data_IF_143790782909
#
_entry.id   IF_143790782909
#
_cell.length_a   1.000
_cell.length_b   1.000
_cell.length_c   1.000
_cell.angle_alpha   90.00
_cell.angle_beta   90.00
_cell.angle_gamma   90.00
#
_symmetry.space_group_name_H-M   'P 1'
#
loop_
_entity.id
_entity.type
_entity.pdbx_description
1 polymer ?
#
# COMPACT_ATOMS: atom_id res chain seq x y z
N UNK A 1 20.50 30.16 -13.33
CA UNK A 1 19.41 30.88 -13.35
C UNK A 1 18.61 29.66 -12.23
N UNK A 2 17.79 30.39 -11.09
CA UNK A 2 16.89 29.66 -9.85
C UNK A 2 15.87 28.88 -10.59
N UNK A 3 16.14 27.43 -10.08
CA UNK A 3 14.69 26.16 -10.29
C UNK A 3 13.70 26.66 -10.11
N UNK A 4 12.64 26.85 -11.10
CA UNK A 4 10.93 27.58 -10.85
C UNK A 4 10.57 25.91 -9.93
N UNK A 5 9.36 26.72 -9.50
CA UNK A 5 8.89 25.97 -8.72
C UNK A 5 8.23 24.59 -9.22
N UNK A 6 7.96 24.89 -10.79
CA UNK A 6 7.85 23.59 -11.22
C UNK A 6 8.70 22.51 -11.26
N UNK A 7 9.98 23.35 -11.49
CA UNK A 7 11.13 22.32 -11.41
C UNK A 7 11.33 21.48 -9.95
N UNK A 8 11.00 21.91 -9.09
CA UNK A 8 11.05 21.01 -7.60
C UNK A 8 9.48 20.43 -7.57
N UNK A 9 8.64 20.94 -8.02
CA UNK A 9 7.54 19.97 -7.86
C UNK A 9 8.11 18.74 -8.82
N UNK A 10 8.40 18.79 -9.92
CA UNK A 10 9.08 17.63 -10.71
C UNK A 10 9.98 17.05 -9.94
N UNK A 11 10.86 17.48 -9.56
CA UNK A 11 12.00 16.63 -8.67
C UNK A 11 11.45 16.17 -7.61
N UNK A 12 10.42 16.58 -6.49
CA UNK A 12 9.61 15.57 -5.70
C UNK A 12 8.35 14.53 -6.18
N UNK A 13 8.18 15.42 -7.04
CA UNK A 13 7.22 14.08 -8.09
C UNK A 13 7.77 12.60 -7.98
N UNK A 14 9.35 13.06 -8.64
CA UNK A 14 10.16 11.58 -9.12
C UNK A 14 10.33 10.87 -7.91
N UNK A 15 10.84 11.19 -7.08
CA UNK A 15 11.36 10.83 -5.33
C UNK A 15 9.54 10.36 -4.63
N UNK A 16 8.87 10.81 -4.67
CA UNK A 16 7.15 10.32 -4.44
C UNK A 16 6.91 9.35 -4.85
N UNK A 17 7.36 9.27 -6.40
CA UNK A 17 6.69 7.52 -7.45
C UNK A 17 7.68 7.01 -6.89
N UNK A 18 8.83 6.83 -6.37
CA UNK A 18 9.70 5.99 -6.18
C UNK A 18 9.41 5.56 -5.00
N UNK A 19 9.14 6.46 -4.05
CA UNK A 19 8.90 5.97 -2.65
C UNK A 19 7.47 4.82 -2.48
N UNK A 20 6.39 5.65 -3.66
CA UNK A 20 5.02 5.12 -3.53
C UNK A 20 5.21 3.64 -4.34
N UNK A 21 6.18 3.31 -5.42
CA UNK A 21 6.77 2.33 -6.22
C UNK A 21 7.36 1.27 -4.92
N UNK A 22 8.15 1.60 -3.70
CA UNK A 22 8.60 0.60 -2.76
C UNK A 22 7.40 0.03 -1.98
N UNK A 23 6.86 1.19 -1.76
CA UNK A 23 5.26 0.57 -0.73
C UNK A 23 4.27 -0.15 -1.34
N UNK A 24 4.60 -0.10 -2.48
CA UNK A 24 3.55 -1.03 -3.38
C UNK A 24 4.28 -2.40 -3.42
N UNK A 25 5.64 -2.76 -3.76
CA UNK A 25 6.29 -3.57 -3.26
C UNK A 25 5.98 -4.39 -2.05
N UNK A 26 6.50 -3.49 -1.17
CA UNK A 26 6.17 -4.18 0.43
C UNK A 26 4.96 -4.49 0.56
N UNK A 27 4.07 -4.34 0.13
CA UNK A 27 2.71 -4.48 0.09
C UNK A 27 1.93 -5.74 -0.12
N UNK A 28 2.95 -6.01 -1.39
CA UNK A 28 2.74 -7.04 -2.01
C UNK A 28 3.09 -8.15 -1.30
N UNK A 29 4.49 -8.18 -0.82
CA UNK A 29 5.21 -8.97 -0.27
C UNK A 29 4.65 -9.19 1.34
N UNK A 30 3.95 -8.36 2.33
CA UNK A 30 3.45 -8.33 3.32
C UNK A 30 2.20 -8.88 3.26
N UNK A 31 1.36 -8.88 2.45
CA UNK A 31 0.06 -9.44 1.88
C UNK A 31 0.37 -10.83 1.90
N UNK A 32 1.08 -11.39 0.78
CA UNK A 32 1.60 -12.33 0.51
C UNK A 32 1.97 -13.66 2.07
N UNK A 33 2.73 -13.02 2.56
CA UNK A 33 3.12 -13.66 3.95
C UNK A 33 2.04 -13.83 4.91
N UNK A 34 0.89 -12.66 4.79
CA UNK A 34 -0.35 -12.97 5.46
C UNK A 34 -1.77 -14.12 4.92
N UNK A 35 -1.74 -14.41 3.91
CA UNK A 35 -2.27 -14.88 2.73
C UNK A 35 -1.94 -16.25 3.10
N UNK A 36 -0.76 -16.65 3.51
CA UNK A 36 0.36 -17.94 3.40
C UNK A 36 -0.18 -18.28 4.44
N UNK A 37 -0.70 -17.65 5.93
CA UNK A 37 -0.88 -18.25 7.06
C UNK A 37 -2.06 -17.80 7.28
N UNK A 38 -3.00 -17.25 6.30
CA UNK A 38 -4.36 -16.96 6.95
C UNK A 38 -5.39 -18.35 6.70
N UNK A 39 -5.73 -19.22 8.09
CA UNK A 39 -6.82 -19.91 8.26
C UNK A 39 -7.97 -19.54 8.56
N UNK A 40 -9.38 -19.94 8.37
CA UNK A 40 -10.82 -19.93 8.50
C UNK A 40 -11.26 -18.37 8.22
N UNK A 41 -10.33 -17.61 7.74
CA UNK A 41 -11.43 -16.41 7.32
C UNK A 41 -10.84 -16.15 5.53
N UNK A 42 -12.01 -17.04 4.75
CA UNK A 42 -11.46 -17.56 3.47
C UNK A 42 -11.98 -15.75 2.78
N UNK A 43 -13.06 -15.54 2.53
CA UNK A 43 -13.39 -13.82 1.90
C UNK A 43 -12.12 -12.70 1.91
N UNK A 44 -11.86 -13.15 3.20
CA UNK A 44 -9.86 -12.19 3.67
C UNK A 44 -9.21 -12.82 2.42
N UNK A 45 -8.83 -14.16 2.75
CA UNK A 45 -8.20 -14.46 1.77
C UNK A 45 -8.37 -13.96 0.27
N UNK A 46 -9.52 -14.38 0.05
CA UNK A 46 -10.38 -13.89 -1.79
C UNK A 46 -9.43 -12.24 -1.79
N UNK A 47 -9.55 -11.86 -0.87
CA UNK A 47 -9.96 -10.26 -1.16
C UNK A 47 -8.52 -9.94 -1.12
N UNK A 48 -7.38 -10.53 -0.24
CA UNK A 48 -6.27 -9.73 -0.12
C UNK A 48 -5.48 -10.69 -1.52
N UNK A 49 -5.68 -11.45 -2.29
CA UNK A 49 -5.07 -12.02 -3.33
C UNK A 49 -5.79 -11.21 -4.75
N UNK A 50 -6.86 -10.73 -4.73
CA UNK A 50 -6.91 -9.50 -5.48
C UNK A 50 -6.14 -7.99 -5.29
N UNK A 51 -6.36 -8.12 -4.10
CA UNK A 51 -5.37 -6.95 -3.77
C UNK A 51 -3.70 -6.71 -4.32
N UNK A 52 -3.52 -8.18 -4.13
CA UNK A 52 -1.88 -8.40 -4.54
C UNK A 52 -1.83 -7.98 -5.30
N UNK A 53 -2.75 -8.70 -6.66
CA UNK A 53 -2.96 -8.51 -8.01
C UNK A 53 -3.09 -6.91 -8.27
N UNK A 54 -3.53 -5.92 -7.51
CA UNK A 54 -3.74 -4.72 -7.55
C UNK A 54 -2.77 -3.90 -7.55
N UNK A 55 -1.90 -4.01 -6.33
CA UNK A 55 -0.58 -3.90 -6.03
C UNK A 55 0.26 -4.01 -6.74
N UNK A 56 0.33 -5.25 -7.58
CA UNK A 56 1.30 -5.21 -8.59
C UNK A 56 1.09 -4.63 -9.84
N UNK A 57 0.09 -4.38 -10.20
CA UNK A 57 -0.62 -3.25 -11.00
C UNK A 57 -0.13 -2.25 -11.03
N UNK A 58 -0.29 -1.62 -9.93
CA UNK A 58 0.09 -0.41 -9.38
C UNK A 58 1.29 0.28 -9.19
N UNK A 59 2.56 -0.75 -9.12
CA UNK A 59 3.78 -0.79 -8.80
C UNK A 59 4.24 -0.78 -10.47
N UNK A 60 3.58 -1.34 -11.30
CA UNK A 60 4.27 -1.31 -12.86
C UNK A 60 3.82 -0.27 -13.31
N UNK A 61 2.03 0.73 -12.86
CA UNK A 61 1.89 1.85 -13.25
C UNK A 61 3.30 2.79 -13.05
N UNK A 62 3.55 2.78 -11.63
CA UNK A 62 4.55 4.38 -11.08
C UNK A 62 6.11 3.82 -11.98
N UNK A 63 6.13 2.52 -11.96
CA UNK A 63 6.99 2.30 -13.17
C UNK A 63 7.39 2.72 -14.26
N UNK A 64 6.08 2.72 -14.97
CA UNK A 64 5.94 3.13 -16.34
C UNK A 64 6.11 4.88 -16.26
N UNK A 65 5.19 5.50 -15.24
CA UNK A 65 5.48 7.23 -14.98
C UNK A 65 6.44 7.68 -14.36
N UNK A 66 7.94 6.57 -13.77
CA UNK A 66 9.29 6.81 -13.79
C UNK A 66 9.92 6.66 -14.88
N UNK A 67 9.70 5.80 -15.63
CA UNK A 67 10.17 5.69 -17.59
C UNK A 67 9.76 6.91 -18.25
N UNK A 68 8.78 7.59 -18.04
CA UNK A 68 8.47 8.68 -18.55
C UNK A 68 9.43 10.21 -18.15
N UNK A 69 9.66 10.08 -17.02
CA UNK A 69 10.11 10.91 -16.30
C UNK A 69 11.61 11.01 -16.01
N UNK A 70 12.22 9.67 -16.00
CA UNK A 70 13.71 9.58 -16.01
C UNK A 70 14.09 9.38 -17.17
N UNK A 71 14.01 9.88 -18.10
CA UNK A 71 14.94 9.97 -19.44
C UNK A 71 15.90 11.28 -19.79
N UNK A 72 15.90 11.85 -18.22
CA UNK A 72 17.19 12.97 -17.98
C UNK A 72 18.00 12.29 -16.90
N UNK A 73 18.69 11.60 -17.08
CA UNK A 73 20.01 11.61 -16.21
C UNK A 73 19.68 12.21 -14.23
N UNK A 74 19.88 11.23 -13.61
CA UNK A 74 20.77 11.51 -12.25
C UNK A 74 20.42 10.29 -11.47
N UNK A 75 21.35 8.88 -11.21
CA UNK A 75 21.54 8.37 -10.44
C UNK A 75 21.68 8.73 -8.62
N UNK A 76 20.65 8.79 -8.15
CA UNK A 76 21.34 8.52 -6.51
C UNK A 76 20.05 8.08 -6.00
N UNK A 77 20.99 7.36 -4.93
CA UNK A 77 20.84 6.33 -3.91
C UNK A 77 19.63 6.45 -2.70
N UNK A 78 19.47 5.52 -2.14
CA UNK A 78 18.80 4.90 -0.80
C UNK A 78 18.35 6.61 0.27
N UNK A 79 17.02 7.06 0.08
CA UNK A 79 16.20 7.46 1.32
C UNK A 79 15.25 6.50 1.68
N UNK A 80 14.48 5.06 1.69
CA UNK A 80 13.83 3.97 1.78
C UNK A 80 13.77 3.34 3.06
N UNK A 81 14.86 3.30 3.55
CA UNK A 81 14.96 2.64 4.90
C UNK A 81 14.55 2.98 6.73
N UNK A 82 13.91 4.02 6.38
CA UNK A 82 13.42 4.20 8.02
C UNK A 82 12.02 4.51 8.46
N UNK A 83 10.85 4.67 7.06
CA UNK A 83 9.77 4.16 7.60
C UNK A 83 9.35 2.53 7.44
N UNK A 84 9.59 1.62 6.37
CA UNK A 84 9.41 0.33 6.55
C UNK A 84 9.82 -0.30 7.65
N UNK A 85 10.79 0.38 8.65
CA UNK A 85 11.26 -0.22 9.23
C UNK A 85 10.37 -0.98 10.90
N UNK A 86 9.73 0.49 11.05
CA UNK A 86 8.29 0.31 12.11
C UNK A 86 7.05 -0.76 11.39
N UNK A 87 6.93 -0.95 10.04
CA UNK A 87 5.46 -1.43 10.08
C UNK A 87 6.36 -2.89 9.82
N UNK A 88 7.21 -3.18 9.57
CA UNK A 88 7.58 -4.72 9.53
C UNK A 88 7.81 -5.28 11.26
N UNK A 89 7.65 -3.94 12.20
CA UNK A 89 7.95 -4.74 13.32
C UNK A 89 6.38 -4.88 14.30
N UNK A 90 5.23 -4.47 13.53
CA UNK A 90 4.21 -4.63 13.97
C UNK A 90 3.70 -6.48 13.81
N UNK A 91 4.76 -6.85 12.68
CA UNK A 91 4.25 -7.70 11.82
C UNK A 91 4.76 -9.22 12.59
N UNK A 92 5.91 -9.23 12.85
CA UNK A 92 6.43 -10.32 13.47
C UNK A 92 6.64 -11.03 14.57
N UNK A 93 5.07 -10.80 15.59
CA UNK A 93 4.65 -11.68 16.93
C UNK A 93 3.95 -12.76 15.75
N UNK A 94 4.45 -13.57 16.09
CA UNK A 94 3.45 -14.99 16.15
C UNK A 94 2.10 -14.75 17.50
N UNK A 95 1.09 -14.53 17.15
CA UNK A 95 0.46 -14.40 18.17
C UNK A 95 -1.14 -14.79 17.97
N UNK A 96 -1.42 -15.68 19.33
CA UNK A 96 -3.21 -15.97 18.62
C UNK A 96 -4.34 -15.37 18.39
N UNK A 97 -4.04 -13.64 18.24
CA UNK A 97 -4.84 -12.69 17.98
C UNK A 97 -3.95 -11.91 16.38
N UNK A 98 -3.36 -12.56 15.96
CA UNK A 98 -2.47 -12.11 15.01
C UNK A 98 -3.55 -11.29 13.37
N UNK A 99 -5.04 -12.37 13.45
CA UNK A 99 -5.35 -11.96 12.47
C UNK A 99 -6.25 -10.11 12.49
N UNK A 100 -6.50 -10.02 13.74
CA UNK A 100 -6.86 -8.79 14.50
C UNK A 100 -6.19 -7.79 14.14
N UNK A 101 -4.83 -8.26 14.52
CA UNK A 101 -3.88 -7.39 14.09
C UNK A 101 -3.20 -6.35 12.73
N UNK A 102 -3.38 -7.89 12.40
CA UNK A 102 -3.13 -7.44 10.74
C UNK A 102 -3.94 -6.60 10.04
N UNK A 103 -5.38 -7.42 10.07
CA UNK A 103 -6.48 -6.39 10.21
C UNK A 103 -6.58 -4.79 10.29
N UNK A 104 -5.91 -4.49 11.35
CA UNK A 104 -6.00 -3.04 11.60
C UNK A 104 -4.78 -2.35 11.14
N UNK A 105 -3.92 -3.43 11.30
CA UNK A 105 -2.14 -2.42 10.29
C UNK A 105 -2.75 -2.32 9.43
N UNK A 106 -3.25 -3.27 8.00
CA UNK A 106 -3.77 -3.10 6.75
C UNK A 106 -4.39 -2.43 6.81
N UNK A 107 -5.81 -1.76 7.27
CA UNK A 107 -6.50 -0.52 7.12
C UNK A 107 -5.57 0.47 7.56
N UNK A 108 -4.81 0.71 8.55
CA UNK A 108 -3.75 1.64 8.53
C UNK A 108 -2.83 1.99 7.15
N UNK A 109 -2.87 0.60 6.87
CA UNK A 109 -1.49 1.14 5.43
C UNK A 109 -1.89 1.32 4.38
N UNK A 110 -3.17 0.62 4.23
CA UNK A 110 -3.94 1.38 3.02
C UNK A 110 -4.52 2.62 2.97
N UNK A 111 -4.88 3.23 4.18
CA UNK A 111 -5.02 4.85 4.11
C UNK A 111 -3.72 5.86 3.92
N UNK A 112 -2.18 4.76 4.44
CA UNK A 112 -0.99 5.57 4.47
C UNK A 112 -0.77 5.90 2.39
N UNK A 113 -1.25 4.90 1.91
CA UNK A 113 -1.27 4.62 0.55
C UNK A 113 -2.21 5.93 -0.44
N UNK A 114 -3.65 5.80 0.38
CA UNK A 114 -4.45 6.61 -0.35
C UNK A 114 -3.52 8.38 0.12
N UNK A 115 -3.12 8.79 1.43
CA UNK A 115 -2.64 9.51 1.53
C UNK A 115 -1.20 9.98 0.30
N UNK A 116 -0.59 9.28 -0.09
CA UNK A 116 0.74 8.95 -0.48
C UNK A 116 0.05 9.02 -2.12
N UNK A 117 -1.04 8.68 -2.54
CA UNK A 117 -1.35 9.27 -4.12
C UNK A 117 -2.24 10.44 -4.25
N UNK A 118 -3.11 11.03 -2.94
CA UNK A 118 -3.36 12.12 -3.16
C UNK A 118 -2.38 13.24 -3.32
N UNK A 119 -1.16 13.07 -2.41
CA UNK A 119 0.00 13.81 -2.66
C UNK A 119 0.92 13.76 -3.66
N UNK A 120 0.96 12.52 -4.50
CA UNK A 120 1.47 12.33 -6.19
C UNK A 120 0.40 12.86 -7.12
N UNK A 121 -0.60 13.05 -6.97
CA UNK A 121 -1.53 13.92 -7.46
C UNK A 121 -1.67 15.49 -7.62
N UNK A 122 -1.44 15.92 -6.41
CA UNK A 122 -1.36 17.31 -6.54
C UNK A 122 0.21 17.86 -6.90
N UNK A 123 1.08 16.79 -6.98
CA UNK A 123 2.66 17.03 -7.18
C UNK A 123 2.64 16.67 -8.86
N UNK A 124 1.86 15.90 -9.54
CA UNK A 124 2.12 15.54 -10.91
C UNK A 124 1.46 16.93 -11.43
N UNK A 125 -0.10 17.54 -11.33
CA UNK A 125 -0.29 18.60 -11.20
C UNK A 125 0.50 19.81 -11.26
N UNK A 126 1.46 19.46 -10.20
CA UNK A 126 2.74 20.95 -10.11
C UNK A 126 3.41 21.04 -11.15
N UNK A 127 3.96 19.91 -11.44
CA UNK A 127 4.58 19.15 -12.52
C UNK A 127 4.80 19.66 -13.56
N UNK A 128 3.07 19.41 -14.00
CA UNK A 128 3.11 20.05 -15.17
C UNK A 128 2.94 18.52 -15.89
N UNK A 129 3.00 17.54 -15.36
CA UNK A 129 3.05 16.03 -16.04
C UNK A 129 1.13 15.14 -16.06
N UNK A 130 0.44 15.90 -16.41
CA UNK A 130 -0.66 15.27 -17.12
C UNK A 130 -1.20 14.33 -17.31
N UNK A 131 -0.18 13.46 -18.03
CA UNK A 131 -0.12 12.38 -18.92
C UNK A 131 -0.09 10.80 -17.45
N UNK A 132 0.44 11.09 -16.30
CA UNK A 132 0.43 10.19 -15.14
C UNK A 132 -1.65 10.31 -13.94
N UNK A 133 -1.98 11.41 -14.59
CA UNK A 133 -2.91 11.75 -13.61
C UNK A 133 -3.63 10.40 -14.05
N UNK A 134 -4.34 9.78 -14.69
CA UNK A 134 -5.35 8.65 -14.87
C UNK A 134 -4.74 7.73 -14.13
N UNK A 135 -3.12 6.93 -14.14
CA UNK A 135 -2.31 5.99 -13.72
C UNK A 135 -2.82 5.77 -12.05
N UNK A 136 -2.18 7.64 -11.58
CA UNK A 136 -2.79 7.61 -10.30
C UNK A 136 -4.29 7.81 -9.61
N UNK A 137 -4.91 8.07 -10.58
CA UNK A 137 -6.30 8.13 -9.84
C UNK A 137 -7.15 6.85 -10.05
N UNK A 138 -6.42 6.13 -10.61
CA UNK A 138 -7.00 4.38 -11.11
C UNK A 138 -6.39 3.41 -9.33
N UNK A 139 -4.92 3.75 -9.51
CA UNK A 139 -4.52 3.40 -7.95
C UNK A 139 -4.97 3.69 -6.82
N UNK A 140 -5.56 5.10 -6.98
CA UNK A 140 -6.49 5.96 -5.91
C UNK A 140 -7.22 5.07 -5.06
N UNK A 141 -8.60 4.90 -6.01
CA UNK A 141 -9.86 3.85 -6.22
C UNK A 141 -9.43 2.81 -6.10
N UNK A 142 -8.65 2.26 -6.60
CA UNK A 142 -8.01 0.78 -5.58
C UNK A 142 -8.09 0.88 -4.26
N UNK A 143 -6.85 1.69 -3.58
CA UNK A 143 -6.64 1.19 -2.19
C UNK A 143 -7.87 2.07 -1.70
N UNK A 144 -8.83 3.03 -2.11
CA UNK A 144 -9.97 3.37 -1.46
C UNK A 144 -10.93 2.40 -0.90
N UNK A 145 -11.24 1.33 -2.36
CA UNK A 145 -12.11 0.13 -2.32
C UNK A 145 -11.58 -0.63 -0.87
N UNK A 146 -10.28 -1.10 -1.07
CA UNK A 146 -9.90 -1.97 0.09
C UNK A 146 -9.72 -1.38 0.81
N UNK A 147 -9.42 -0.28 1.49
CA UNK A 147 -9.33 0.71 2.83
C UNK A 147 -11.19 0.20 3.54
N UNK A 148 -11.83 0.64 2.29
CA UNK A 148 -13.65 0.34 2.66
C UNK A 148 -13.70 -0.93 2.44
N UNK A 149 -13.11 -1.75 2.15
CA UNK A 149 -13.48 -3.31 2.06
C UNK A 149 -13.26 -3.32 3.40
N UNK A 150 -11.83 -3.42 3.98
CA UNK A 150 -11.27 -4.02 4.97
C UNK A 150 -12.31 -3.05 6.54
N UNK A 151 -12.66 -1.64 6.44
CA UNK A 151 -13.69 -1.15 7.20
C UNK A 151 -14.82 -1.89 7.67
N UNK A 152 -15.74 -2.53 6.55
CA UNK A 152 -16.62 -2.91 6.56
C UNK A 152 -16.42 -4.52 7.14
N UNK A 153 -15.50 -4.97 7.28
CA UNK A 153 -15.21 -6.43 7.54
C UNK A 153 -14.13 -6.28 9.04
N UNK A 154 -13.96 -5.51 9.24
CA UNK A 154 -13.42 -5.15 10.53
C UNK A 154 -14.24 -5.87 12.00
N UNK A 155 -15.42 -5.50 11.85
CA UNK A 155 -16.81 -6.16 12.87
C UNK A 155 -16.27 -7.33 12.79
N UNK A 156 -17.60 -7.81 11.34
CA UNK A 156 -17.46 -9.31 11.08
C UNK A 156 -15.83 -10.22 11.86
N UNK A 157 -14.84 -9.78 11.17
CA UNK A 157 -13.32 -10.20 11.70
C UNK A 157 -13.12 -10.87 13.03
N UNK A 158 -13.44 -9.22 13.63
CA UNK A 158 -14.07 -9.41 15.00
C UNK A 158 -14.72 -10.69 15.94
N UNK A 159 -15.79 -10.60 15.32
CA UNK A 159 -16.88 -11.11 15.66
C UNK A 159 -16.87 -12.52 15.82
N UNK A 160 -16.01 -13.07 14.63
CA UNK A 160 -15.77 -14.16 13.87
C UNK A 160 -14.67 -15.03 15.03
N UNK A 161 -13.38 -14.03 15.06
CA UNK A 161 -12.55 -14.35 16.07
C UNK A 161 -12.99 -14.82 17.67
N UNK A 162 -13.48 -14.35 17.98
CA UNK A 162 -14.25 -14.12 19.26
C UNK A 162 -15.25 -15.74 19.28
N UNK A 163 -16.06 -15.44 18.59
CA UNK A 163 -16.62 -17.00 18.48
C UNK A 163 -16.06 -18.20 18.76
N UNK A 164 -14.83 -18.36 17.57
CA UNK A 164 -13.85 -19.71 17.62
C UNK A 164 -12.67 -19.67 19.06
N UNK A 165 -13.02 -18.38 19.63
CA UNK A 165 -11.70 -18.59 20.17
C UNK A 165 -12.93 -19.07 21.56
N UNK A 166 -14.21 -18.92 21.43
CA UNK A 166 -15.05 -19.05 22.30
C UNK A 166 -15.32 -20.76 22.54
N UNK A 167 -15.43 -21.12 21.34
CA UNK A 167 -15.62 -22.42 20.99
C UNK A 167 -14.09 -23.01 20.64
N UNK A 168 -13.06 -23.16 21.54
CA UNK A 168 -11.94 -23.68 21.10
C UNK A 168 -11.14 -24.04 20.18
N UNK A 169 -11.60 -23.52 19.46
CA UNK A 169 -11.40 -23.50 17.47
C UNK A 169 -10.25 -22.69 17.17
N UNK A 170 -9.20 -22.94 16.80
CA UNK A 170 -8.07 -22.21 16.32
C UNK A 170 -8.83 -21.08 15.25
N UNK A 171 -8.63 -19.76 16.07
CA UNK A 171 -9.36 -18.81 15.94
C UNK A 171 -8.34 -17.42 15.02
N UNK A 172 -6.87 -17.93 14.79
CA UNK A 172 -5.91 -16.76 14.65
C UNK A 172 -5.56 -17.95 13.14
N UNK A 173 -4.51 -17.23 12.40
CA UNK A 173 -3.39 -17.52 11.84
C UNK A 173 -2.76 -18.65 11.92
#
# INVERSE_FOLDING_TARGET
MSATTQDKARDIYIVGLRNQHAVENQAVELLERQVGRLENYPEMADRMRRHIGESQEQARRLEDLLGQLDSSHSSFKDAMSSFMGNLAALGHTVAPDEVLKNTLANFAFEHFEIASYMSLLTLCEAAGHSAGRSALEASLREEQDMAQWIADHIGPTTKRYVERTAAGQTAGV
#
